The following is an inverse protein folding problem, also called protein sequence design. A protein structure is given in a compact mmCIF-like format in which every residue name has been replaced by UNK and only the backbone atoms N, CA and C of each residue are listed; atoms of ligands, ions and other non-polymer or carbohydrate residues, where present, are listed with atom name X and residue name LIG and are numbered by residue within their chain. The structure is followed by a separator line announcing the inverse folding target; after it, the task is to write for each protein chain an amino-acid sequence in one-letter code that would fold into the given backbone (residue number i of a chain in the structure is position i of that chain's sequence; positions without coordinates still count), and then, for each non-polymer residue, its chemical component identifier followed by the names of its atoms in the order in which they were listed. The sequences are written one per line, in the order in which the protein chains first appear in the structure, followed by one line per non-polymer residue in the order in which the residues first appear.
data_IF_707024774164
#
_entry.id   IF_707024774164
#
_cell.length_a   1.000
_cell.length_b   1.000
_cell.length_c   1.000
_cell.angle_alpha   90.00
_cell.angle_beta   90.00
_cell.angle_gamma   90.00
#
_symmetry.space_group_name_H-M   'P 1'
#
loop_
_entity.id
_entity.type
_entity.pdbx_description
1 polymer ?
2 polymer ?
3 non-polymer ?
4 water ?
#
# COMPACT_ATOMS: atom_id res chain seq x y z
N UNK A 1 -3.32 25.32 16.55
CA UNK A 1 -2.61 24.01 16.68
C UNK A 1 -1.13 24.12 16.33
N UNK A 2 -0.34 23.24 16.93
CA UNK A 2 1.11 23.20 16.69
C UNK A 2 1.41 22.53 15.34
N UNK A 3 2.15 23.24 14.49
CA UNK A 3 2.49 22.75 13.15
C UNK A 3 3.87 22.11 13.20
N UNK A 4 3.98 20.89 12.69
CA UNK A 4 5.24 20.15 12.63
C UNK A 4 5.76 20.11 11.19
N UNK A 5 6.95 20.67 10.99
CA UNK A 5 7.56 20.76 9.65
C UNK A 5 8.75 19.78 9.54
N UNK A 6 8.61 18.82 8.62
CA UNK A 6 9.66 17.82 8.35
C UNK A 6 10.47 18.11 7.09
N UNK A 7 11.78 17.90 7.18
CA UNK A 7 12.70 18.02 6.05
C UNK A 7 13.73 16.89 6.11
N UNK A 8 14.18 16.40 4.95
CA UNK A 8 13.66 16.71 3.61
C UNK A 8 12.35 15.95 3.41
N UNK A 9 11.69 16.15 2.27
CA UNK A 9 10.49 15.35 1.96
C UNK A 9 10.91 13.95 1.51
N UNK A 10 12.03 13.89 0.80
CA UNK A 10 12.57 12.66 0.25
C UNK A 10 14.05 12.61 0.43
N UNK A 11 14.58 11.41 0.63
CA UNK A 11 16.01 11.20 0.58
C UNK A 11 16.35 9.84 -0.01
N UNK A 12 17.45 9.83 -0.76
CA UNK A 12 17.96 8.64 -1.40
C UNK A 12 19.32 8.32 -0.79
N UNK A 13 19.45 7.11 -0.29
CA UNK A 13 20.63 6.74 0.49
C UNK A 13 21.02 5.29 0.16
N UNK A 14 22.33 5.03 0.07
CA UNK A 14 22.83 3.66 -0.08
C UNK A 14 22.87 2.95 1.26
N UNK A 15 22.58 1.64 1.25
CA UNK A 15 22.75 0.80 2.43
C UNK A 15 24.11 1.02 3.09
N UNK A 16 24.12 1.02 4.42
CA UNK A 16 25.33 1.27 5.18
C UNK A 16 25.57 2.74 5.49
N UNK A 17 24.90 3.63 4.77
CA UNK A 17 25.10 5.06 4.97
C UNK A 17 24.15 5.68 6.01
N UNK A 18 24.41 6.93 6.38
CA UNK A 18 23.66 7.62 7.42
C UNK A 18 22.45 8.38 6.86
N UNK A 19 21.36 8.37 7.63
CA UNK A 19 20.15 9.14 7.32
C UNK A 19 19.92 10.12 8.46
N UNK A 20 19.72 11.39 8.14
CA UNK A 20 19.36 12.39 9.14
C UNK A 20 18.07 13.10 8.74
N UNK A 21 17.07 12.99 9.60
CA UNK A 21 15.77 13.61 9.36
C UNK A 21 15.53 14.68 10.42
N UNK A 22 15.01 15.83 10.01
CA UNK A 22 14.72 16.90 10.96
C UNK A 22 13.23 17.25 11.04
N UNK A 23 12.80 17.55 12.26
CA UNK A 23 11.43 17.98 12.52
C UNK A 23 11.47 19.27 13.33
N UNK A 24 10.72 20.26 12.84
CA UNK A 24 10.66 21.58 13.47
C UNK A 24 9.22 21.91 13.88
N UNK A 25 9.04 22.24 15.16
CA UNK A 25 7.73 22.60 15.69
C UNK A 25 7.47 24.11 15.62
N UNK A 26 6.21 24.48 15.42
CA UNK A 26 5.80 25.89 15.34
C UNK A 26 5.96 26.65 16.67
N UNK A 27 5.96 25.91 17.77
CA UNK A 27 6.26 26.46 19.10
C UNK A 27 6.92 25.35 19.92
N UNK A 28 7.40 25.68 21.12
CA UNK A 28 8.07 24.68 21.96
C UNK A 28 7.15 23.54 22.35
N UNK A 29 7.66 22.32 22.21
CA UNK A 29 6.89 21.13 22.54
C UNK A 29 7.64 20.28 23.57
N UNK A 30 8.54 20.93 24.31
CA UNK A 30 9.32 20.26 25.36
C UNK A 30 10.07 19.06 24.76
N UNK A 31 10.01 17.91 25.44
CA UNK A 31 10.54 16.66 24.88
C UNK A 31 9.40 15.74 24.45
N UNK A 32 8.22 16.33 24.27
CA UNK A 32 7.00 15.57 23.92
C UNK A 32 6.95 15.36 22.41
N UNK A 33 7.91 14.58 21.93
CA UNK A 33 8.04 14.32 20.50
C UNK A 33 8.32 12.86 20.25
N UNK A 34 7.63 12.32 19.26
CA UNK A 34 7.66 10.92 18.90
C UNK A 34 8.05 10.77 17.43
N UNK A 35 8.77 9.69 17.11
CA UNK A 35 9.08 9.33 15.72
C UNK A 35 8.49 7.97 15.38
N UNK A 36 7.80 7.88 14.22
CA UNK A 36 7.29 6.61 13.71
C UNK A 36 7.94 6.24 12.39
N UNK A 37 7.93 4.95 12.10
CA UNK A 37 8.35 4.38 10.81
C UNK A 37 7.10 3.74 10.20
N UNK A 38 6.81 4.05 8.95
CA UNK A 38 5.71 3.43 8.26
C UNK A 38 6.16 2.79 6.93
N UNK A 39 6.11 1.46 6.90
CA UNK A 39 6.49 0.73 5.71
C UNK A 39 5.25 0.55 4.83
N UNK A 40 5.43 0.37 3.50
CA UNK A 40 4.27 0.27 2.61
C UNK A 40 3.27 -0.80 3.06
N UNK A 41 1.99 -0.41 3.07
CA UNK A 41 0.89 -1.30 3.44
C UNK A 41 0.75 -1.60 4.93
N UNK A 42 1.50 -0.90 5.77
CA UNK A 42 1.49 -1.16 7.20
C UNK A 42 1.08 0.07 7.99
N UNK A 43 0.64 -0.15 9.23
CA UNK A 43 0.40 0.94 10.16
C UNK A 43 1.74 1.54 10.61
N UNK A 44 1.74 2.81 11.08
CA UNK A 44 2.99 3.33 11.62
C UNK A 44 3.48 2.52 12.82
N UNK A 45 4.79 2.50 13.01
CA UNK A 45 5.44 1.74 14.08
C UNK A 45 6.20 2.74 14.93
N UNK A 46 5.96 2.72 16.23
CA UNK A 46 6.66 3.58 17.19
C UNK A 46 8.15 3.21 17.31
N UNK A 47 9.02 4.21 17.14
CA UNK A 47 10.47 4.00 17.27
C UNK A 47 11.10 4.79 18.43
N UNK A 48 10.75 6.08 18.50
CA UNK A 48 11.34 7.03 19.45
C UNK A 48 10.24 7.81 20.18
N UNK A 49 10.34 7.88 21.50
CA UNK A 49 9.38 8.65 22.30
C UNK A 49 10.16 9.51 23.30
N UNK A 50 9.49 10.54 23.82
CA UNK A 50 10.15 11.55 24.63
C UNK A 50 11.42 12.10 23.95
N UNK A 51 11.34 12.22 22.62
CA UNK A 51 12.37 12.85 21.77
C UNK A 51 13.61 12.00 21.52
N UNK A 52 14.01 11.21 22.51
CA UNK A 52 15.31 10.55 22.46
C UNK A 52 15.35 9.12 23.00
N UNK A 53 14.22 8.61 23.49
CA UNK A 53 14.18 7.25 24.03
C UNK A 53 13.77 6.23 22.99
N UNK A 54 14.56 5.17 22.82
CA UNK A 54 14.18 4.07 21.95
C UNK A 54 13.05 3.28 22.60
N UNK A 55 11.99 3.04 21.85
CA UNK A 55 10.90 2.18 22.29
C UNK A 55 11.40 0.73 22.37
N UNK A 56 10.63 -0.13 23.02
CA UNK A 56 11.00 -1.53 23.24
C UNK A 56 11.35 -2.26 21.94
N UNK A 57 12.45 -3.00 21.94
CA UNK A 57 12.86 -3.81 20.79
C UNK A 57 13.36 -3.08 19.55
N UNK A 58 13.42 -1.74 19.62
CA UNK A 58 13.93 -0.90 18.52
C UNK A 58 15.45 -0.98 18.42
N UNK A 59 16.00 -1.36 17.24
CA UNK A 59 17.45 -1.47 17.03
C UNK A 59 18.23 -0.20 17.38
N UNK A 60 19.50 -0.38 17.73
CA UNK A 60 20.39 0.71 18.16
C UNK A 60 20.72 1.74 17.08
N UNK A 61 20.64 1.33 15.81
CA UNK A 61 20.89 2.25 14.70
C UNK A 61 19.92 3.44 14.66
N UNK A 62 18.75 3.28 15.28
CA UNK A 62 17.74 4.33 15.33
C UNK A 62 17.89 5.20 16.57
N UNK A 63 18.06 6.50 16.38
CA UNK A 63 18.15 7.44 17.49
C UNK A 63 17.32 8.69 17.24
N UNK A 64 17.04 9.43 18.32
CA UNK A 64 16.38 10.72 18.24
C UNK A 64 17.04 11.65 19.23
N UNK A 65 17.05 12.95 18.92
CA UNK A 65 17.53 13.97 19.84
C UNK A 65 16.78 15.28 19.61
N UNK A 66 16.97 16.23 20.53
CA UNK A 66 16.34 17.53 20.42
C UNK A 66 15.46 17.84 21.61
N UNK A 67 15.11 19.12 21.74
CA UNK A 67 14.26 19.62 22.80
C UNK A 67 13.78 21.00 22.37
N UNK A 68 12.50 21.28 22.58
CA UNK A 68 11.95 22.57 22.22
C UNK A 68 11.28 22.53 20.86
N UNK A 69 11.95 23.07 19.85
CA UNK A 69 11.38 23.16 18.50
C UNK A 69 12.13 22.34 17.44
N UNK A 70 13.43 22.10 17.66
CA UNK A 70 14.30 21.46 16.66
C UNK A 70 14.69 20.02 17.05
N UNK A 71 14.21 19.05 16.26
CA UNK A 71 14.42 17.63 16.56
C UNK A 71 15.10 16.88 15.40
N UNK A 72 15.84 15.83 15.73
CA UNK A 72 16.65 15.09 14.77
C UNK A 72 16.44 13.58 14.93
N UNK A 73 16.10 12.92 13.84
CA UNK A 73 16.01 11.46 13.80
C UNK A 73 17.14 10.96 12.93
N UNK A 74 17.85 9.95 13.42
CA UNK A 74 19.02 9.43 12.72
C UNK A 74 18.95 7.92 12.54
N UNK A 75 19.26 7.45 11.33
CA UNK A 75 19.60 6.04 11.13
C UNK A 75 21.11 6.04 10.88
N UNK A 76 21.87 5.51 11.84
CA UNK A 76 23.33 5.62 11.79
C UNK A 76 23.88 4.86 10.58
N UNK A 77 23.39 3.64 10.38
CA UNK A 77 23.80 2.80 9.29
C UNK A 77 22.56 2.17 8.68
N UNK A 78 22.02 2.81 7.64
CA UNK A 78 20.73 2.42 7.08
C UNK A 78 20.83 1.02 6.45
N UNK A 79 19.78 0.23 6.62
CA UNK A 79 19.70 -1.09 6.01
C UNK A 79 18.62 -1.08 4.93
N UNK A 80 18.73 -1.99 3.97
CA UNK A 80 17.76 -2.07 2.87
C UNK A 80 16.31 -2.16 3.35
N UNK A 81 16.09 -2.88 4.46
CA UNK A 81 14.72 -3.03 5.00
C UNK A 81 14.18 -1.76 5.68
N UNK A 82 15.02 -0.74 5.84
CA UNK A 82 14.63 0.50 6.52
C UNK A 82 13.86 1.47 5.61
N UNK A 83 13.65 1.10 4.35
CA UNK A 83 12.84 1.93 3.45
C UNK A 83 11.42 2.08 4.01
N UNK A 84 10.96 3.33 4.07
CA UNK A 84 9.73 3.65 4.79
C UNK A 84 9.53 5.15 4.76
N UNK A 85 8.32 5.57 5.15
CA UNK A 85 8.10 6.98 5.47
C UNK A 85 8.20 7.14 6.99
N UNK A 86 9.03 8.08 7.41
CA UNK A 86 9.22 8.37 8.83
C UNK A 86 8.48 9.65 9.19
N UNK A 87 7.73 9.62 10.29
CA UNK A 87 6.94 10.76 10.77
C UNK A 87 7.36 11.21 12.17
N UNK A 88 7.39 12.52 12.39
CA UNK A 88 7.43 13.04 13.75
C UNK A 88 6.00 13.40 14.18
N UNK A 89 5.79 13.42 15.50
CA UNK A 89 4.49 13.75 16.09
C UNK A 89 4.70 14.39 17.46
N UNK A 90 4.06 15.55 17.68
CA UNK A 90 4.10 16.18 19.00
C UNK A 90 2.88 15.80 19.84
N UNK A 91 3.09 15.68 21.14
CA UNK A 91 1.99 15.45 22.06
C UNK A 91 2.09 16.38 23.28
N UNK A 92 2.50 17.62 23.04
CA UNK A 92 2.61 18.64 24.07
C UNK A 92 1.30 19.43 24.18
N UNK A 93 0.80 19.88 23.02
CA UNK A 93 -0.43 20.66 22.93
C UNK A 93 -1.53 19.88 22.24
N UNK A 94 -2.78 20.13 22.61
CA UNK A 94 -3.93 19.48 21.95
C UNK A 94 -4.37 20.30 20.75
N UNK A 95 -4.70 19.63 19.62
CA UNK A 95 -4.55 18.19 19.35
C UNK A 95 -3.11 17.74 19.12
N UNK A 96 -2.82 16.46 19.40
CA UNK A 96 -1.55 15.91 18.89
C UNK A 96 -1.48 16.11 17.37
N UNK A 97 -0.32 16.48 16.86
CA UNK A 97 -0.17 16.75 15.43
C UNK A 97 1.09 16.09 14.86
N UNK A 98 1.02 15.71 13.59
CA UNK A 98 2.08 14.97 12.91
C UNK A 98 2.79 15.83 11.86
N UNK A 99 4.09 15.61 11.70
CA UNK A 99 4.82 16.15 10.53
C UNK A 99 4.36 15.48 9.24
N UNK A 100 4.79 16.02 8.10
CA UNK A 100 4.33 15.56 6.80
C UNK A 100 5.01 14.29 6.27
N UNK A 101 6.02 13.80 6.97
CA UNK A 101 6.70 12.57 6.57
C UNK A 101 7.97 12.82 5.77
N UNK A 102 8.92 11.90 5.89
CA UNK A 102 10.10 11.86 5.05
C UNK A 102 10.22 10.46 4.49
N UNK A 103 10.26 10.36 3.16
CA UNK A 103 10.33 9.06 2.53
C UNK A 103 11.80 8.69 2.27
N UNK A 104 12.24 7.62 2.91
CA UNK A 104 13.60 7.13 2.78
C UNK A 104 13.64 6.07 1.69
N UNK A 105 14.41 6.37 0.64
CA UNK A 105 14.52 5.52 -0.55
C UNK A 105 15.94 4.97 -0.61
N UNK A 106 16.09 3.73 -1.08
CA UNK A 106 17.40 3.07 -1.10
C UNK A 106 18.03 3.16 -2.49
N UNK A 107 19.31 3.56 -2.52
CA UNK A 107 20.11 3.56 -3.73
C UNK A 107 20.88 2.26 -3.83
N UNK A 108 20.88 1.67 -5.01
CA UNK A 108 21.62 0.43 -5.25
C UNK A 108 22.18 0.47 -6.67
N UNK A 109 22.91 -0.57 -7.07
CA UNK A 109 23.45 -0.61 -8.43
C UNK A 109 22.36 -0.78 -9.48
N UNK A 110 22.62 -0.28 -10.69
CA UNK A 110 21.68 -0.41 -11.80
C UNK A 110 21.44 -1.91 -12.06
N UNK A 111 20.17 -2.28 -12.25
CA UNK A 111 19.81 -3.63 -12.67
C UNK A 111 18.77 -3.53 -13.77
N UNK A 112 19.05 -4.18 -14.91
CA UNK A 112 18.13 -4.20 -16.04
C UNK A 112 16.90 -5.04 -15.70
N UNK A 113 15.73 -4.66 -16.26
CA UNK A 113 14.53 -5.47 -16.05
C UNK A 113 14.59 -6.76 -16.83
N UNK A 114 13.96 -7.80 -16.29
CA UNK A 114 13.58 -8.97 -17.05
C UNK A 114 12.18 -8.67 -17.57
N UNK A 115 11.97 -8.88 -18.86
CA UNK A 115 10.73 -8.48 -19.50
C UNK A 115 9.94 -9.70 -20.00
N UNK A 116 8.66 -9.73 -19.64
CA UNK A 116 7.74 -10.80 -19.99
C UNK A 116 6.48 -10.18 -20.55
N UNK A 117 5.88 -10.84 -21.55
CA UNK A 117 4.62 -10.40 -22.12
C UNK A 117 3.55 -11.49 -21.95
N UNK A 118 2.32 -11.07 -21.67
CA UNK A 118 1.22 -12.01 -21.50
C UNK A 118 0.05 -11.67 -22.44
N UNK A 119 -0.32 -12.62 -23.32
CA UNK A 119 -1.53 -12.44 -24.12
C UNK A 119 -2.77 -12.43 -23.23
N UNK A 120 -3.89 -11.89 -23.73
CA UNK A 120 -5.16 -12.07 -23.02
C UNK A 120 -5.54 -13.55 -22.95
N UNK A 121 -6.23 -13.93 -21.87
CA UNK A 121 -6.74 -15.30 -21.75
C UNK A 121 -7.98 -15.45 -22.62
N UNK A 122 -8.26 -16.68 -23.08
CA UNK A 122 -9.51 -16.98 -23.81
C UNK A 122 -10.73 -16.64 -22.96
N UNK A 123 -10.66 -16.97 -21.66
CA UNK A 123 -11.70 -16.60 -20.70
C UNK A 123 -12.05 -15.11 -20.76
N UNK A 124 -11.04 -14.23 -20.76
CA UNK A 124 -11.32 -12.80 -20.87
C UNK A 124 -12.00 -12.38 -22.17
N UNK A 125 -11.55 -12.93 -23.29
CA UNK A 125 -12.11 -12.55 -24.60
C UNK A 125 -13.63 -12.72 -24.68
N UNK A 126 -14.17 -13.72 -23.98
CA UNK A 126 -15.61 -13.92 -23.86
C UNK A 126 -16.36 -12.65 -23.43
N UNK A 127 -15.70 -11.81 -22.62
CA UNK A 127 -16.29 -10.58 -22.09
C UNK A 127 -16.28 -9.41 -23.08
N UNK A 128 -15.61 -9.58 -24.22
CA UNK A 128 -15.53 -8.53 -25.24
C UNK A 128 -14.36 -7.57 -25.09
N UNK A 129 -13.49 -7.85 -24.13
CA UNK A 129 -12.30 -7.03 -23.88
C UNK A 129 -11.06 -7.92 -23.77
N UNK A 130 -9.94 -7.42 -24.26
CA UNK A 130 -8.65 -8.09 -24.14
C UNK A 130 -7.64 -7.22 -23.39
N UNK A 131 -6.95 -7.79 -22.39
CA UNK A 131 -5.87 -7.09 -21.72
C UNK A 131 -4.57 -7.77 -22.10
N UNK A 132 -3.57 -6.99 -22.50
CA UNK A 132 -2.25 -7.52 -22.77
C UNK A 132 -1.35 -6.93 -21.70
N UNK A 133 -0.58 -7.78 -21.02
CA UNK A 133 0.23 -7.34 -19.88
C UNK A 133 1.71 -7.49 -20.19
N UNK A 134 2.44 -6.41 -19.97
CA UNK A 134 3.88 -6.40 -20.06
C UNK A 134 4.45 -6.23 -18.66
N UNK A 135 5.33 -7.15 -18.27
CA UNK A 135 5.94 -7.16 -16.95
C UNK A 135 7.42 -6.84 -17.04
N UNK A 136 7.87 -5.86 -16.25
CA UNK A 136 9.28 -5.56 -16.08
C UNK A 136 9.64 -5.92 -14.66
N UNK A 137 10.48 -6.94 -14.52
CA UNK A 137 10.74 -7.49 -13.19
C UNK A 137 12.09 -7.13 -12.63
N UNK A 138 12.09 -6.69 -11.36
CA UNK A 138 13.30 -6.59 -10.53
C UNK A 138 14.38 -5.70 -11.12
N UNK A 139 14.04 -4.44 -11.33
CA UNK A 139 14.99 -3.52 -11.97
C UNK A 139 15.30 -2.29 -11.10
N UNK A 140 16.37 -1.60 -11.44
CA UNK A 140 16.75 -0.35 -10.77
C UNK A 140 17.57 0.52 -11.73
N UNK A 141 17.33 1.85 -11.76
CA UNK A 141 16.35 2.67 -11.04
C UNK A 141 14.92 2.48 -11.56
N UNK A 142 13.97 3.11 -10.89
CA UNK A 142 12.56 3.01 -11.27
C UNK A 142 12.30 3.60 -12.66
N UNK A 143 13.05 4.62 -13.05
CA UNK A 143 12.89 5.24 -14.38
C UNK A 143 12.89 4.20 -15.49
N UNK A 144 11.82 4.19 -16.29
CA UNK A 144 11.67 3.22 -17.39
C UNK A 144 10.68 3.76 -18.39
N UNK A 145 10.91 3.46 -19.66
CA UNK A 145 9.98 3.90 -20.69
C UNK A 145 9.45 2.64 -21.37
N UNK A 146 8.13 2.52 -21.42
CA UNK A 146 7.48 1.33 -21.98
C UNK A 146 6.49 1.72 -23.08
N UNK A 147 6.64 1.14 -24.27
CA UNK A 147 5.77 1.46 -25.39
C UNK A 147 5.11 0.19 -25.92
N UNK A 148 3.90 0.35 -26.44
CA UNK A 148 3.13 -0.72 -27.04
C UNK A 148 3.07 -0.55 -28.57
N UNK A 149 3.31 -1.65 -29.29
CA UNK A 149 3.07 -1.71 -30.74
C UNK A 149 2.14 -2.86 -31.10
N UNK A 150 1.18 -2.57 -31.97
CA UNK A 150 0.25 -3.58 -32.49
C UNK A 150 0.38 -3.57 -34.00
N UNK A 151 0.84 -4.67 -34.56
CA UNK A 151 1.24 -4.74 -35.99
C UNK A 151 2.12 -3.53 -36.36
N UNK A 152 3.10 -3.28 -35.49
CA UNK A 152 4.08 -2.20 -35.62
C UNK A 152 3.55 -0.77 -35.53
N UNK A 153 2.29 -0.61 -35.13
CA UNK A 153 1.72 0.72 -34.91
C UNK A 153 1.79 1.07 -33.44
N UNK A 154 2.45 2.20 -33.14
CA UNK A 154 2.59 2.68 -31.77
C UNK A 154 1.23 3.01 -31.17
N UNK A 155 1.02 2.55 -29.94
CA UNK A 155 -0.25 2.75 -29.27
C UNK A 155 -0.16 3.95 -28.33
N UNK A 156 -1.25 4.70 -28.24
CA UNK A 156 -1.31 5.83 -27.32
C UNK A 156 -2.70 5.91 -26.73
N UNK A 157 -2.78 6.13 -25.42
CA UNK A 157 -4.04 6.41 -24.74
C UNK A 157 -4.85 5.18 -24.34
N UNK A 158 -4.27 4.00 -24.49
CA UNK A 158 -4.97 2.75 -24.14
C UNK A 158 -4.14 1.81 -23.27
N UNK A 159 -3.18 2.37 -22.55
CA UNK A 159 -2.41 1.58 -21.60
C UNK A 159 -2.21 2.34 -20.29
N UNK A 160 -2.03 1.60 -19.21
CA UNK A 160 -1.76 2.16 -17.88
C UNK A 160 -0.65 1.35 -17.20
N UNK A 161 0.18 2.04 -16.42
CA UNK A 161 1.30 1.43 -15.70
C UNK A 161 1.05 1.42 -14.21
N UNK A 162 1.61 0.41 -13.56
CA UNK A 162 1.66 0.32 -12.11
C UNK A 162 3.06 -0.09 -11.70
N UNK A 163 3.57 0.52 -10.65
CA UNK A 163 4.91 0.18 -10.15
C UNK A 163 4.81 -0.26 -8.71
N UNK A 164 5.56 -1.29 -8.34
CA UNK A 164 5.61 -1.71 -6.93
C UNK A 164 6.45 -0.75 -6.10
N UNK A 165 6.29 -0.81 -4.78
CA UNK A 165 7.22 -0.11 -3.89
C UNK A 165 8.54 -0.87 -3.95
N UNK A 166 9.60 -0.18 -3.59
CA UNK A 166 10.92 -0.76 -3.61
C UNK A 166 10.97 -2.02 -2.73
N UNK A 167 11.60 -3.08 -3.24
CA UNK A 167 11.70 -4.32 -2.49
C UNK A 167 12.56 -4.10 -1.25
N UNK A 168 12.11 -4.63 -0.10
CA UNK A 168 12.81 -4.44 1.16
C UNK A 168 14.12 -5.24 1.27
N UNK A 169 14.31 -6.21 0.38
CA UNK A 169 15.51 -7.07 0.40
C UNK A 169 16.52 -6.74 -0.68
N UNK A 170 16.08 -6.64 -1.95
CA UNK A 170 17.00 -6.36 -3.05
C UNK A 170 16.94 -4.93 -3.61
N UNK A 171 16.05 -4.11 -3.05
CA UNK A 171 15.95 -2.68 -3.38
C UNK A 171 15.53 -2.40 -4.84
N UNK A 172 14.92 -3.39 -5.49
CA UNK A 172 14.52 -3.23 -6.89
C UNK A 172 13.03 -2.87 -6.98
N UNK A 173 12.62 -2.53 -8.21
CA UNK A 173 11.23 -2.23 -8.56
C UNK A 173 10.76 -3.24 -9.60
N UNK A 174 9.44 -3.39 -9.68
CA UNK A 174 8.81 -4.09 -10.79
C UNK A 174 7.73 -3.19 -11.36
N UNK A 175 7.44 -3.34 -12.64
CA UNK A 175 6.44 -2.50 -13.26
C UNK A 175 5.55 -3.35 -14.17
N UNK A 176 4.25 -3.06 -14.16
CA UNK A 176 3.36 -3.61 -15.18
C UNK A 176 2.87 -2.51 -16.12
N UNK A 177 2.76 -2.83 -17.40
CA UNK A 177 2.02 -1.98 -18.34
C UNK A 177 0.97 -2.84 -19.00
N UNK A 178 -0.28 -2.36 -18.97
CA UNK A 178 -1.42 -3.12 -19.43
C UNK A 178 -2.10 -2.38 -20.56
N UNK A 179 -2.24 -3.06 -21.70
CA UNK A 179 -2.86 -2.53 -22.89
C UNK A 179 -4.29 -3.07 -22.97
N UNK A 180 -5.28 -2.18 -23.08
CA UNK A 180 -6.68 -2.59 -23.15
C UNK A 180 -7.22 -2.36 -24.54
N UNK A 181 -7.67 -3.46 -25.16
CA UNK A 181 -8.28 -3.42 -26.49
C UNK A 181 -9.65 -4.08 -26.44
N UNK A 182 -10.52 -3.70 -27.37
CA UNK A 182 -11.74 -4.47 -27.58
C UNK A 182 -11.34 -5.82 -28.18
N UNK A 183 -12.17 -6.83 -27.98
CA UNK A 183 -11.93 -8.15 -28.58
C UNK A 183 -11.82 -8.01 -30.10
N UNK A 184 -12.72 -7.23 -30.70
CA UNK A 184 -12.71 -6.97 -32.15
C UNK A 184 -11.37 -6.46 -32.63
N UNK A 185 -10.84 -5.44 -31.94
CA UNK A 185 -9.54 -4.87 -32.29
C UNK A 185 -8.41 -5.86 -32.06
N UNK A 186 -8.47 -6.59 -30.94
CA UNK A 186 -7.46 -7.62 -30.67
C UNK A 186 -7.42 -8.67 -31.81
N UNK A 187 -8.60 -9.08 -32.27
CA UNK A 187 -8.72 -10.09 -33.32
C UNK A 187 -8.34 -9.61 -34.73
N UNK A 188 -8.37 -8.28 -34.92
CA UNK A 188 -8.03 -7.65 -36.21
C UNK A 188 -6.53 -7.66 -36.48
N UNK A 189 -5.73 -7.78 -35.42
CA UNK A 189 -4.29 -7.64 -35.53
C UNK A 189 -3.51 -8.86 -35.06
N UNK A 190 -2.27 -8.97 -35.52
CA UNK A 190 -1.46 -10.16 -35.27
C UNK A 190 -0.32 -9.99 -34.26
N UNK A 191 0.57 -9.02 -34.50
CA UNK A 191 1.79 -8.90 -33.70
C UNK A 191 1.60 -7.93 -32.54
N UNK A 192 1.84 -8.40 -31.32
CA UNK A 192 1.68 -7.58 -30.12
C UNK A 192 3.03 -7.46 -29.43
N UNK A 193 3.49 -6.21 -29.25
CA UNK A 193 4.87 -6.00 -28.80
C UNK A 193 4.97 -4.95 -27.70
N UNK A 194 5.78 -5.26 -26.69
CA UNK A 194 6.04 -4.36 -25.59
C UNK A 194 7.52 -3.96 -25.72
N UNK A 195 7.79 -2.66 -25.84
CA UNK A 195 9.17 -2.15 -25.99
C UNK A 195 9.63 -1.39 -24.73
N UNK A 196 10.76 -1.82 -24.18
CA UNK A 196 11.21 -1.31 -22.87
C UNK A 196 12.55 -0.63 -23.03
N UNK A 197 12.62 0.62 -22.55
CA UNK A 197 13.85 1.38 -22.52
C UNK A 197 14.24 1.57 -21.06
N UNK A 198 15.47 1.21 -20.72
CA UNK A 198 15.95 1.28 -19.36
C UNK A 198 17.47 1.45 -19.32
N UNK A 199 17.95 2.20 -18.35
CA UNK A 199 19.39 2.49 -18.18
C UNK A 199 20.31 1.29 -18.13
N UNK A 200 19.79 0.15 -17.68
CA UNK A 200 20.56 -1.06 -17.55
C UNK A 200 20.70 -1.83 -18.85
N UNK A 201 20.01 -1.35 -19.89
CA UNK A 201 20.02 -2.00 -21.20
C UNK A 201 20.73 -1.10 -22.21
N UNK A 202 21.56 -1.70 -23.07
CA UNK A 202 22.33 -0.94 -24.05
C UNK A 202 21.45 -0.34 -25.14
N UNK A 203 20.36 -1.04 -25.46
CA UNK A 203 19.35 -0.57 -26.40
C UNK A 203 18.01 -1.12 -25.91
N UNK A 204 16.88 -0.59 -26.42
CA UNK A 204 15.60 -1.09 -25.95
C UNK A 204 15.38 -2.57 -26.24
N UNK A 205 14.64 -3.22 -25.35
CA UNK A 205 14.32 -4.64 -25.48
C UNK A 205 12.83 -4.76 -25.81
N UNK A 206 12.52 -5.58 -26.80
CA UNK A 206 11.13 -5.82 -27.18
C UNK A 206 10.78 -7.28 -26.93
N UNK A 207 9.66 -7.48 -26.25
CA UNK A 207 9.04 -8.79 -26.13
C UNK A 207 7.74 -8.74 -26.90
N UNK A 208 7.48 -9.80 -27.66
CA UNK A 208 6.27 -9.85 -28.47
C UNK A 208 5.69 -11.25 -28.57
N UNK A 209 4.46 -11.33 -29.05
CA UNK A 209 3.83 -12.60 -29.43
C UNK A 209 2.95 -12.38 -30.67
N UNK A 210 2.61 -13.48 -31.33
CA UNK A 210 1.67 -13.45 -32.44
C UNK A 210 0.36 -14.05 -31.94
N UNK A 211 -0.73 -13.32 -32.10
CA UNK A 211 -2.03 -13.84 -31.69
C UNK A 211 -2.28 -15.18 -32.36
N UNK A 212 -2.65 -16.19 -31.55
CA UNK A 212 -2.95 -17.53 -32.08
C UNK A 212 -1.78 -18.49 -32.08
N UNK B 1 -0.35 -11.21 22.91
CA UNK B 1 -0.04 -9.78 23.24
C UNK B 1 -1.18 -8.84 22.87
N UNK B 2 -0.93 -7.52 23.02
CA UNK B 2 -1.90 -6.48 22.72
C UNK B 2 -2.22 -6.49 21.23
N UNK B 3 -3.51 -6.54 20.90
CA UNK B 3 -3.94 -6.51 19.50
C UNK B 3 -5.18 -5.63 19.31
N UNK B 4 -5.15 -4.84 18.25
CA UNK B 4 -6.28 -4.01 17.90
C UNK B 4 -6.78 -4.47 16.55
N UNK B 5 -7.97 -5.08 16.54
CA UNK B 5 -8.53 -5.66 15.30
C UNK B 5 -9.66 -4.79 14.77
N UNK B 6 -9.45 -4.20 13.59
CA UNK B 6 -10.41 -3.28 13.02
C UNK B 6 -11.32 -3.96 12.03
N UNK B 7 -12.49 -3.36 11.84
CA UNK B 7 -13.48 -3.86 10.91
C UNK B 7 -13.02 -3.64 9.45
N UNK B 8 -13.70 -4.28 8.52
CA UNK B 8 -13.25 -4.32 7.12
C UNK B 8 -13.49 -3.03 6.36
N UNK B 9 -13.00 -2.98 5.11
CA UNK B 9 -13.20 -1.80 4.25
C UNK B 9 -14.67 -1.54 3.95
N UNK B 10 -15.00 -0.27 3.71
CA UNK B 10 -16.38 0.15 3.47
C UNK B 10 -16.48 1.14 2.33
N UNK B 11 -17.38 0.85 1.40
CA UNK B 11 -17.84 1.85 0.43
C UNK B 11 -19.05 2.56 1.01
N UNK B 12 -19.03 3.90 0.99
CA UNK B 12 -20.11 4.73 1.56
C UNK B 12 -20.56 5.78 0.54
N UNK B 13 -21.86 5.98 0.36
CA UNK B 13 -22.32 7.02 -0.56
C UNK B 13 -22.16 8.39 0.08
N UNK B 14 -21.90 9.43 -0.74
CA UNK B 14 -21.87 10.79 -0.18
C UNK B 14 -23.17 11.16 0.55
N UNK B 15 -23.03 11.69 1.76
CA UNK B 15 -24.18 12.11 2.56
C UNK B 15 -24.69 11.05 3.50
N UNK B 16 -24.16 9.83 3.40
CA UNK B 16 -24.52 8.69 4.24
C UNK B 16 -23.48 8.54 5.37
N UNK B 17 -23.90 8.03 6.52
CA UNK B 17 -22.99 7.79 7.64
C UNK B 17 -22.41 6.37 7.61
N UNK B 18 -21.30 6.16 8.32
CA UNK B 18 -20.67 4.83 8.42
C UNK B 18 -20.17 4.68 9.85
N UNK B 19 -20.21 3.45 10.36
CA UNK B 19 -19.66 3.16 11.68
C UNK B 19 -18.64 2.04 11.59
N UNK B 20 -17.43 2.34 12.00
CA UNK B 20 -16.32 1.38 11.93
C UNK B 20 -15.93 1.00 13.32
N UNK B 21 -15.23 -0.13 13.47
CA UNK B 21 -15.01 -0.66 14.80
C UNK B 21 -13.57 -1.12 15.03
N UNK B 22 -13.22 -1.23 16.31
CA UNK B 22 -11.89 -1.62 16.73
C UNK B 22 -12.02 -2.50 17.97
N UNK B 23 -11.68 -3.79 17.85
CA UNK B 23 -11.74 -4.73 18.98
C UNK B 23 -10.35 -4.93 19.60
N UNK B 24 -10.25 -4.66 20.90
CA UNK B 24 -8.98 -4.81 21.61
C UNK B 24 -8.90 -6.10 22.40
N UNK B 25 -7.74 -6.74 22.38
CA UNK B 25 -7.51 -7.92 23.19
C UNK B 25 -6.05 -7.93 23.67
N UNK B 26 -5.75 -8.76 24.66
CA UNK B 26 -4.37 -8.89 25.16
C UNK B 26 -4.07 -7.96 26.32
N UNK B 27 -5.08 -7.24 26.78
CA UNK B 27 -4.98 -6.32 27.91
C UNK B 27 -6.38 -6.10 28.49
N UNK B 28 -6.48 -5.41 29.63
CA UNK B 28 -7.76 -5.14 30.26
C UNK B 28 -8.39 -3.96 29.53
N UNK B 29 -9.35 -4.28 28.65
CA UNK B 29 -9.93 -3.32 27.72
C UNK B 29 -10.41 -2.02 28.40
N UNK B 30 -11.11 -2.16 29.53
CA UNK B 30 -11.72 -1.03 30.22
C UNK B 30 -10.70 -0.01 30.74
N UNK B 31 -9.48 -0.48 31.03
CA UNK B 31 -8.46 0.35 31.69
C UNK B 31 -7.77 1.37 30.80
N UNK B 32 -7.90 1.23 29.47
CA UNK B 32 -7.02 1.95 28.54
C UNK B 32 -7.76 2.76 27.48
N UNK B 33 -7.28 3.99 27.29
CA UNK B 33 -7.79 4.91 26.29
C UNK B 33 -7.55 4.34 24.91
N UNK B 34 -8.45 4.66 23.98
CA UNK B 34 -8.28 4.35 22.58
C UNK B 34 -8.44 5.61 21.74
N UNK B 35 -7.51 5.78 20.80
CA UNK B 35 -7.44 6.96 19.94
C UNK B 35 -7.83 6.57 18.52
N UNK B 36 -8.28 7.55 17.73
CA UNK B 36 -8.60 7.35 16.32
C UNK B 36 -7.78 8.32 15.49
N UNK B 37 -7.20 7.80 14.40
CA UNK B 37 -6.29 8.57 13.55
C UNK B 37 -6.67 8.35 12.09
N UNK B 38 -6.79 9.44 11.34
CA UNK B 38 -7.08 9.40 9.91
C UNK B 38 -5.77 9.51 9.13
N UNK B 39 -5.62 8.73 8.07
CA UNK B 39 -4.51 8.94 7.13
C UNK B 39 -5.04 9.05 5.70
N UNK B 40 -4.83 10.21 5.09
CA UNK B 40 -5.27 10.49 3.72
C UNK B 40 -4.13 11.13 2.92
N UNK B 41 -4.30 11.18 1.59
CA UNK B 41 -3.31 11.79 0.70
C UNK B 41 -3.16 13.29 0.98
N UNK B 42 -4.28 14.00 1.05
CA UNK B 42 -4.30 15.46 1.19
C UNK B 42 -3.76 15.98 2.52
N UNK B 43 -4.03 15.26 3.61
CA UNK B 43 -3.74 15.77 4.96
C UNK B 43 -2.81 14.87 5.82
N UNK B 44 -2.26 13.82 5.22
CA UNK B 44 -1.36 12.86 5.90
C UNK B 44 -1.99 12.29 7.18
N UNK B 45 -1.23 12.22 8.29
CA UNK B 45 -1.77 11.69 9.57
C UNK B 45 -2.40 12.78 10.46
N UNK B 46 -3.64 12.55 10.88
CA UNK B 46 -4.41 13.49 11.69
C UNK B 46 -5.09 12.76 12.83
N UNK B 47 -4.93 13.28 14.04
CA UNK B 47 -5.59 12.72 15.21
C UNK B 47 -7.04 13.21 15.28
N UNK B 48 -7.95 12.26 15.44
CA UNK B 48 -9.40 12.54 15.41
C UNK B 48 -9.91 12.77 16.83
N UNK B 49 -9.45 11.94 17.76
CA UNK B 49 -9.94 12.03 19.15
C UNK B 49 -9.59 10.82 19.97
N UNK B 50 -10.01 10.86 21.24
CA UNK B 50 -9.72 9.80 22.21
C UNK B 50 -10.97 9.49 23.03
N UNK B 51 -11.19 8.20 23.27
CA UNK B 51 -12.19 7.74 24.21
C UNK B 51 -11.56 7.00 25.40
N UNK B 52 -12.05 7.26 26.60
CA UNK B 52 -11.58 6.56 27.80
C UNK B 52 -12.69 5.65 28.32
N UNK B 53 -12.59 4.34 28.01
CA UNK B 53 -13.68 3.41 28.38
C UNK B 53 -14.03 3.38 29.88
N UNK B 54 -13.01 3.56 30.74
CA UNK B 54 -13.20 3.49 32.17
C UNK B 54 -14.08 4.61 32.73
N UNK B 55 -14.13 5.75 32.04
CA UNK B 55 -14.87 6.91 32.54
C UNK B 55 -15.97 7.33 31.57
N UNK B 56 -15.83 6.91 30.31
CA UNK B 56 -16.78 7.31 29.24
C UNK B 56 -16.44 8.66 28.64
N UNK B 57 -15.36 9.28 29.14
CA UNK B 57 -14.95 10.60 28.67
C UNK B 57 -14.49 10.55 27.22
N UNK B 58 -14.89 11.53 26.43
CA UNK B 58 -14.43 11.63 25.05
C UNK B 58 -13.81 13.01 24.82
N UNK B 59 -12.75 13.08 24.00
CA UNK B 59 -12.22 14.37 23.56
C UNK B 59 -11.94 14.32 22.08
N UNK B 60 -12.33 15.39 21.40
CA UNK B 60 -12.24 15.48 19.93
C UNK B 60 -11.30 16.58 19.51
N UNK B 61 -10.56 16.33 18.43
CA UNK B 61 -9.95 17.38 17.65
C UNK B 61 -11.11 18.25 17.18
N UNK B 62 -11.04 19.58 17.39
CA UNK B 62 -12.15 20.47 17.01
C UNK B 62 -12.52 20.33 15.52
N UNK B 63 -11.52 20.05 14.69
CA UNK B 63 -11.75 19.85 13.25
C UNK B 63 -12.69 18.66 12.95
N UNK B 64 -12.71 17.65 13.84
CA UNK B 64 -13.47 16.43 13.58
C UNK B 64 -14.74 16.28 14.42
N UNK B 65 -14.96 17.16 15.40
CA UNK B 65 -16.05 16.93 16.38
C UNK B 65 -17.44 16.88 15.72
N UNK B 66 -17.64 17.71 14.71
CA UNK B 66 -18.94 17.79 14.05
C UNK B 66 -19.28 16.49 13.34
N UNK B 67 -18.30 15.92 12.66
CA UNK B 67 -18.59 14.75 11.84
C UNK B 67 -18.30 13.37 12.45
N UNK B 68 -17.45 13.31 13.49
CA UNK B 68 -17.10 12.04 14.13
C UNK B 68 -17.76 11.85 15.50
N UNK B 69 -18.12 10.61 15.83
CA UNK B 69 -18.63 10.28 17.16
C UNK B 69 -18.01 8.96 17.66
N UNK B 70 -17.41 9.01 18.84
CA UNK B 70 -16.78 7.83 19.45
C UNK B 70 -17.68 7.21 20.51
N UNK B 71 -17.82 5.89 20.45
CA UNK B 71 -18.54 5.10 21.46
C UNK B 71 -17.75 3.80 21.74
N UNK B 72 -18.13 3.08 22.78
CA UNK B 72 -17.52 1.79 23.13
C UNK B 72 -18.57 0.83 23.63
N UNK B 73 -18.34 -0.46 23.40
CA UNK B 73 -19.10 -1.54 24.04
C UNK B 73 -18.07 -2.31 24.87
N UNK B 74 -18.10 -2.10 26.18
CA UNK B 74 -17.10 -2.73 27.06
C UNK B 74 -17.25 -4.26 27.09
N UNK B 75 -18.49 -4.73 27.05
CA UNK B 75 -18.78 -6.16 27.07
C UNK B 75 -18.14 -6.92 25.91
N UNK B 76 -18.08 -6.29 24.74
CA UNK B 76 -17.46 -6.91 23.56
C UNK B 76 -16.05 -6.36 23.27
N UNK B 77 -15.49 -5.57 24.19
CA UNK B 77 -14.14 -5.02 24.02
C UNK B 77 -13.94 -4.29 22.69
N UNK B 78 -14.96 -3.55 22.27
CA UNK B 78 -14.99 -2.93 20.95
C UNK B 78 -15.29 -1.44 21.04
N UNK B 79 -14.44 -0.64 20.40
CA UNK B 79 -14.68 0.80 20.25
C UNK B 79 -15.25 1.05 18.86
N UNK B 80 -16.06 2.09 18.74
CA UNK B 80 -16.69 2.44 17.48
C UNK B 80 -16.43 3.89 17.11
N UNK B 81 -16.23 4.13 15.82
CA UNK B 81 -16.16 5.47 15.29
C UNK B 81 -17.24 5.67 14.24
N UNK B 82 -18.15 6.60 14.50
CA UNK B 82 -19.15 6.95 13.50
C UNK B 82 -18.78 8.23 12.77
N UNK B 83 -18.78 8.17 11.44
CA UNK B 83 -18.50 9.33 10.61
C UNK B 83 -19.75 9.67 9.81
N UNK B 84 -20.22 10.90 9.96
CA UNK B 84 -21.46 11.33 9.36
C UNK B 84 -21.29 12.25 8.16
N UNK B 85 -22.30 12.24 7.30
CA UNK B 85 -22.42 13.15 6.16
C UNK B 85 -21.14 13.19 5.35
N UNK B 86 -20.74 12.01 4.87
CA UNK B 86 -19.43 11.84 4.25
C UNK B 86 -19.35 12.51 2.88
N UNK B 87 -18.16 13.00 2.56
CA UNK B 87 -17.86 13.53 1.26
C UNK B 87 -16.56 12.86 0.81
N UNK B 88 -16.15 13.10 -0.43
CA UNK B 88 -14.91 12.52 -0.95
C UNK B 88 -13.66 12.83 -0.09
N UNK B 89 -13.69 13.94 0.64
CA UNK B 89 -12.58 14.30 1.51
C UNK B 89 -12.47 13.36 2.71
N UNK B 90 -13.52 12.58 2.95
CA UNK B 90 -13.51 11.59 4.04
C UNK B 90 -12.96 10.21 3.63
N UNK B 91 -12.71 10.01 2.34
CA UNK B 91 -12.08 8.76 1.87
C UNK B 91 -10.66 8.69 2.44
N UNK B 92 -10.38 7.63 3.21
CA UNK B 92 -9.12 7.56 3.97
C UNK B 92 -8.97 6.22 4.63
N UNK B 93 -7.78 5.96 5.14
CA UNK B 93 -7.56 4.88 6.09
C UNK B 93 -7.78 5.46 7.47
N UNK B 94 -8.56 4.76 8.28
CA UNK B 94 -8.79 5.17 9.68
C UNK B 94 -8.18 4.12 10.59
N UNK B 95 -7.34 4.56 11.52
CA UNK B 95 -6.71 3.69 12.52
C UNK B 95 -7.30 3.93 13.92
N UNK B 96 -7.40 2.87 14.71
CA UNK B 96 -7.47 3.00 16.18
C UNK B 96 -6.09 2.68 16.74
N UNK B 97 -5.74 3.27 17.88
CA UNK B 97 -4.41 3.11 18.49
C UNK B 97 -4.47 3.25 20.00
N UNK B 98 -3.57 2.54 20.68
CA UNK B 98 -3.38 2.70 22.12
C UNK B 98 -2.22 3.65 22.41
N UNK B 99 -2.29 4.34 23.55
CA UNK B 99 -1.13 5.06 24.04
C UNK B 99 -0.40 4.24 25.12
N UNK B 100 0.77 4.73 25.51
CA UNK B 100 1.60 4.05 26.51
C UNK B 100 1.56 4.79 27.84
N UNK B 101 0.41 5.41 28.13
CA UNK B 101 0.18 6.16 29.39
C UNK B 101 1.24 7.23 29.69
N UNK B 102 2.00 7.60 28.67
CA UNK B 102 3.05 8.62 28.79
C UNK B 102 2.73 9.83 27.91
N UNK B 103 1.44 10.01 27.61
CA UNK B 103 0.98 11.08 26.73
C UNK B 103 0.35 10.51 25.47
N UNK B 104 -0.10 11.41 24.59
CA UNK B 104 -0.84 11.02 23.38
C UNK B 104 0.11 10.65 22.25
N UNK B 105 0.84 9.56 22.44
CA UNK B 105 1.61 8.94 21.35
C UNK B 105 1.29 7.45 21.36
N UNK B 106 1.55 6.77 20.25
CA UNK B 106 0.84 5.51 19.96
C UNK B 106 1.73 4.29 19.71
N UNK B 107 1.74 3.37 20.68
CA UNK B 107 2.58 2.19 20.63
C UNK B 107 1.94 0.97 19.95
N UNK B 108 0.62 0.88 20.00
CA UNK B 108 -0.09 -0.21 19.32
C UNK B 108 -1.10 0.40 18.39
N UNK B 109 -1.15 -0.10 17.16
CA UNK B 109 -2.08 0.41 16.15
C UNK B 109 -2.92 -0.72 15.60
N UNK B 110 -4.18 -0.42 15.24
CA UNK B 110 -4.98 -1.32 14.42
C UNK B 110 -4.41 -1.41 13.00
N UNK B 111 -4.95 -2.33 12.21
CA UNK B 111 -4.44 -2.54 10.86
C UNK B 111 -5.02 -1.52 9.86
N UNK B 112 -5.98 -0.73 10.33
CA UNK B 112 -6.57 0.31 9.50
C UNK B 112 -7.81 -0.18 8.78
N UNK B 113 -8.75 0.74 8.57
CA UNK B 113 -10.00 0.49 7.83
C UNK B 113 -10.07 1.48 6.68
N UNK B 114 -10.15 0.96 5.44
CA UNK B 114 -10.25 1.85 4.27
C UNK B 114 -11.69 2.21 3.99
N UNK B 115 -12.02 3.48 4.11
CA UNK B 115 -13.35 4.00 3.80
C UNK B 115 -13.24 4.71 2.45
N UNK B 116 -14.06 4.30 1.49
CA UNK B 116 -14.18 4.97 0.22
C UNK B 116 -15.53 5.65 0.10
N UNK B 117 -15.54 6.96 -0.16
CA UNK B 117 -16.78 7.70 -0.36
C UNK B 117 -16.93 7.94 -1.86
N UNK B 118 -17.97 7.35 -2.43
CA UNK B 118 -18.21 7.40 -3.86
C UNK B 118 -19.65 7.06 -4.19
N UNK B 119 -20.12 7.55 -5.33
CA UNK B 119 -21.44 7.21 -5.85
C UNK B 119 -21.45 5.94 -6.70
N UNK B 120 -20.26 5.40 -6.99
CA UNK B 120 -20.15 4.19 -7.82
C UNK B 120 -20.54 2.95 -7.02
N UNK B 121 -21.10 1.94 -7.70
CA UNK B 121 -21.53 0.71 -7.03
C UNK B 121 -20.37 -0.26 -6.73
N UNK B 122 -20.57 -1.09 -5.71
CA UNK B 122 -19.66 -2.19 -5.41
C UNK B 122 -19.63 -3.14 -6.61
N UNK B 123 -18.43 -3.60 -6.96
CA UNK B 123 -18.30 -4.62 -8.00
C UNK B 123 -17.15 -5.54 -7.64
N UNK B 124 -17.43 -6.84 -7.59
CA UNK B 124 -16.41 -7.85 -7.31
C UNK B 124 -15.54 -8.07 -8.54
N UNK B 125 -14.27 -8.46 -8.34
CA UNK B 125 -13.33 -8.58 -9.46
C UNK B 125 -13.55 -9.80 -10.37
N UNK B 126 -13.19 -9.64 -11.63
CA UNK B 126 -13.02 -10.75 -12.56
C UNK B 126 -11.56 -11.15 -12.48
N UNK B 127 -11.28 -12.45 -12.36
CA UNK B 127 -9.91 -12.92 -12.17
C UNK B 127 -9.49 -13.81 -13.36
N UNK B 128 -8.48 -13.35 -14.10
CA UNK B 128 -8.00 -14.05 -15.29
C UNK B 128 -6.56 -14.51 -15.14
N UNK B 129 -6.20 -15.67 -15.73
CA UNK B 129 -4.81 -16.13 -15.62
C UNK B 129 -3.84 -15.34 -16.51
N UNK B 130 -2.63 -15.14 -15.99
CA UNK B 130 -1.48 -14.72 -16.78
C UNK B 130 -0.60 -15.96 -16.88
N UNK B 131 -0.86 -16.77 -17.91
CA UNK B 131 -0.27 -18.11 -18.05
C UNK B 131 1.22 -18.04 -18.33
N UNK B 132 2.01 -18.94 -17.72
CA UNK B 132 3.42 -18.93 -18.09
C UNK B 132 3.61 -19.56 -19.46
N UNK B 133 4.57 -19.04 -20.21
CA UNK B 133 4.91 -19.62 -21.50
C UNK B 133 6.42 -19.58 -21.68
N UNK B 134 6.87 -19.82 -22.92
CA UNK B 134 8.24 -19.51 -23.32
C UNK B 134 8.43 -17.99 -23.40
N UNK B 135 7.34 -17.27 -23.62
CA UNK B 135 7.36 -15.79 -23.64
C UNK B 135 7.47 -15.20 -22.23
N UNK B 136 7.35 -16.07 -21.23
CA UNK B 136 7.53 -15.66 -19.83
C UNK B 136 8.52 -16.55 -19.07
N UNK B 137 9.45 -17.18 -19.80
CA UNK B 137 10.58 -17.89 -19.18
C UNK B 137 11.87 -17.08 -19.25
N UNK B 138 12.77 -17.32 -18.30
CA UNK B 138 14.07 -16.66 -18.25
C UNK B 138 15.07 -17.58 -17.55
N UNK B 139 15.75 -18.40 -18.33
CA UNK B 139 16.64 -19.43 -17.81
C UNK B 139 15.83 -20.57 -17.22
N UNK B 140 16.00 -20.79 -15.92
CA UNK B 140 15.24 -21.81 -15.20
C UNK B 140 14.03 -21.25 -14.48
N UNK B 141 13.67 -20.01 -14.78
CA UNK B 141 12.55 -19.33 -14.11
C UNK B 141 11.48 -18.83 -15.09
N UNK B 142 10.22 -19.08 -14.76
CA UNK B 142 9.08 -18.59 -15.55
C UNK B 142 8.27 -17.59 -14.71
N UNK B 143 7.67 -16.61 -15.39
CA UNK B 143 6.72 -15.70 -14.72
C UNK B 143 5.27 -16.06 -15.05
N UNK B 144 4.41 -15.94 -14.05
CA UNK B 144 2.99 -16.23 -14.21
C UNK B 144 2.23 -15.31 -13.27
N UNK B 145 0.92 -15.21 -13.41
CA UNK B 145 0.17 -14.29 -12.58
C UNK B 145 -1.32 -14.40 -12.71
N UNK B 146 -2.01 -13.46 -12.07
CA UNK B 146 -3.45 -13.33 -12.19
C UNK B 146 -3.74 -11.86 -12.42
N UNK B 147 -4.64 -11.59 -13.36
CA UNK B 147 -5.15 -10.25 -13.61
C UNK B 147 -6.46 -10.11 -12.85
N UNK B 148 -6.52 -9.13 -11.96
CA UNK B 148 -7.68 -8.92 -11.11
C UNK B 148 -8.34 -7.65 -11.61
N UNK B 149 -9.39 -7.83 -12.41
CA UNK B 149 -9.89 -6.74 -13.24
C UNK B 149 -11.29 -6.28 -12.86
N UNK B 150 -11.51 -4.97 -12.97
CA UNK B 150 -12.87 -4.37 -12.91
C UNK B 150 -13.57 -4.56 -11.56
N UNK B 151 -13.00 -3.98 -10.52
CA UNK B 151 -13.64 -4.05 -9.21
C UNK B 151 -13.73 -2.66 -8.57
N UNK B 152 -14.55 -2.55 -7.53
CA UNK B 152 -14.74 -1.28 -6.83
C UNK B 152 -15.44 -1.59 -5.52
N UNK B 153 -15.02 -0.95 -4.41
CA UNK B 153 -13.89 -0.03 -4.26
C UNK B 153 -12.61 -0.82 -3.98
N UNK B 154 -11.51 -0.12 -3.73
CA UNK B 154 -10.37 -0.73 -3.07
C UNK B 154 -10.81 -1.17 -1.66
N UNK B 155 -10.10 -2.13 -1.05
CA UNK B 155 -8.96 -2.88 -1.57
C UNK B 155 -9.27 -4.33 -1.94
N UNK B 156 -8.38 -4.96 -2.71
CA UNK B 156 -8.40 -6.41 -2.79
C UNK B 156 -7.14 -6.94 -2.13
N UNK B 157 -7.16 -8.19 -1.70
CA UNK B 157 -5.92 -8.85 -1.25
C UNK B 157 -5.65 -10.02 -2.17
N UNK B 158 -4.37 -10.27 -2.44
CA UNK B 158 -4.00 -11.42 -3.25
C UNK B 158 -2.94 -12.23 -2.52
N UNK B 159 -3.17 -13.54 -2.44
CA UNK B 159 -2.10 -14.42 -1.99
C UNK B 159 -1.88 -15.53 -3.03
N UNK B 160 -0.80 -16.27 -2.85
CA UNK B 160 -0.50 -17.39 -3.73
C UNK B 160 -0.43 -18.66 -2.91
N UNK B 161 -1.11 -19.68 -3.42
CA UNK B 161 -1.17 -21.01 -2.77
C UNK B 161 -1.56 -20.94 -1.31
N UNK B 162 -2.53 -20.07 -1.01
CA UNK B 162 -3.08 -19.85 0.33
C UNK B 162 -2.01 -19.36 1.31
N UNK B 163 -1.04 -18.62 0.78
CA UNK B 163 0.05 -18.07 1.59
C UNK B 163 1.28 -18.94 1.69
N UNK B 164 1.24 -20.13 1.08
CA UNK B 164 2.41 -21.03 1.03
C UNK B 164 3.50 -20.53 0.08
N UNK B 165 3.14 -19.63 -0.84
CA UNK B 165 4.10 -19.06 -1.78
C UNK B 165 4.17 -17.55 -1.61
N UNK B 166 5.32 -17.06 -1.18
CA UNK B 166 5.50 -15.64 -0.91
C UNK B 166 6.71 -15.07 -1.64
N UNK B 167 7.71 -15.91 -1.87
CA UNK B 167 8.95 -15.51 -2.53
C UNK B 167 8.72 -15.25 -4.02
N UNK B 168 9.23 -14.12 -4.49
CA UNK B 168 9.15 -13.75 -5.89
C UNK B 168 7.81 -13.16 -6.30
N UNK B 169 6.91 -12.95 -5.33
CA UNK B 169 5.58 -12.42 -5.61
C UNK B 169 5.63 -10.88 -5.66
N UNK B 170 4.97 -10.32 -6.69
CA UNK B 170 4.78 -8.88 -6.82
C UNK B 170 3.30 -8.64 -7.08
N UNK B 171 2.60 -8.07 -6.12
CA UNK B 171 1.22 -7.65 -6.34
C UNK B 171 1.21 -6.14 -6.56
N UNK B 172 0.85 -5.73 -7.78
CA UNK B 172 0.91 -4.32 -8.15
C UNK B 172 -0.18 -3.50 -7.48
N UNK B 173 0.13 -2.24 -7.12
CA UNK B 173 -0.89 -1.29 -6.68
C UNK B 173 -1.98 -1.21 -7.74
N UNK B 174 -3.22 -1.10 -7.29
CA UNK B 174 -4.34 -0.98 -8.21
C UNK B 174 -4.24 0.34 -8.97
N UNK B 175 -4.72 0.34 -10.20
CA UNK B 175 -4.85 1.57 -10.96
C UNK B 175 -6.32 1.74 -11.30
N UNK B 176 -6.81 2.98 -11.20
CA UNK B 176 -8.17 3.30 -11.59
C UNK B 176 -8.24 3.45 -13.11
N UNK B 177 -9.06 2.61 -13.74
CA UNK B 177 -9.23 2.61 -15.20
C UNK B 177 -10.17 3.74 -15.63
N UNK B 178 -10.16 4.07 -16.92
CA UNK B 178 -11.04 5.13 -17.43
C UNK B 178 -12.52 4.81 -17.15
N UNK B 179 -12.83 3.54 -16.96
CA UNK B 179 -14.18 3.10 -16.59
C UNK B 179 -14.60 3.46 -15.15
N UNK B 180 -13.66 3.94 -14.34
CA UNK B 180 -13.93 4.17 -12.91
C UNK B 180 -13.83 2.90 -12.06
N UNK B 181 -13.42 1.79 -12.66
CA UNK B 181 -13.18 0.55 -11.91
C UNK B 181 -11.67 0.32 -11.76
N UNK B 182 -11.27 -0.28 -10.63
CA UNK B 182 -9.86 -0.60 -10.40
C UNK B 182 -9.45 -1.90 -11.08
N UNK B 183 -8.16 -2.02 -11.34
CA UNK B 183 -7.61 -3.25 -11.87
C UNK B 183 -6.19 -3.39 -11.34
N UNK B 184 -5.77 -4.62 -11.09
CA UNK B 184 -4.37 -4.89 -10.79
C UNK B 184 -3.99 -6.27 -11.30
N UNK B 185 -2.67 -6.53 -11.37
CA UNK B 185 -2.14 -7.88 -11.58
C UNK B 185 -1.28 -8.25 -10.40
N UNK B 186 -1.25 -9.55 -10.09
CA UNK B 186 -0.27 -10.10 -9.16
C UNK B 186 0.54 -11.12 -9.95
N UNK B 187 1.85 -11.05 -9.83
CA UNK B 187 2.72 -11.98 -10.56
C UNK B 187 3.68 -12.69 -9.62
N UNK B 188 4.25 -13.78 -10.10
CA UNK B 188 5.23 -14.54 -9.32
C UNK B 188 6.20 -15.19 -10.32
N UNK B 189 7.47 -15.29 -9.92
CA UNK B 189 8.42 -16.03 -10.73
C UNK B 189 8.77 -17.30 -9.97
N UNK B 190 8.82 -18.41 -10.71
CA UNK B 190 8.99 -19.74 -10.14
C UNK B 190 9.95 -20.55 -11.04
N UNK B 191 10.56 -21.63 -10.49
CA UNK B 191 11.30 -22.54 -11.36
C UNK B 191 10.40 -23.12 -12.46
N UNK B 192 10.91 -23.13 -13.70
CA UNK B 192 10.21 -23.73 -14.84
C UNK B 192 10.00 -25.25 -14.71
N UNK B 193 10.80 -25.88 -13.84
CA UNK B 193 10.70 -27.32 -13.60
C UNK B 193 9.53 -27.65 -12.66
N UNK B 194 9.14 -26.68 -11.83
CA UNK B 194 8.02 -26.85 -10.89
C UNK B 194 6.67 -26.71 -11.58
N UNK B 195 6.70 -26.27 -12.84
CA UNK B 195 5.48 -25.99 -13.62
C UNK B 195 4.64 -27.24 -13.91
N UNK B 196 5.23 -28.42 -13.74
CA UNK B 196 4.54 -29.68 -13.94
C UNK B 196 4.25 -30.45 -12.66
N UNK B 197 4.82 -29.98 -11.55
CA UNK B 197 4.67 -30.67 -10.27
C UNK B 197 3.88 -29.88 -9.22
N UNK B 198 4.22 -28.59 -9.05
CA UNK B 198 3.51 -27.73 -8.12
C UNK B 198 2.45 -26.91 -8.87
N UNK B 199 1.21 -26.95 -8.40
CA UNK B 199 0.17 -26.12 -9.01
C UNK B 199 0.18 -24.74 -8.37
N UNK B 200 -0.12 -23.73 -9.18
CA UNK B 200 -0.12 -22.35 -8.73
C UNK B 200 -1.51 -21.78 -8.76
N UNK B 201 -1.98 -21.37 -7.58
CA UNK B 201 -3.30 -20.81 -7.41
C UNK B 201 -3.21 -19.40 -6.81
N UNK B 202 -3.85 -18.42 -7.44
CA UNK B 202 -3.95 -17.12 -6.82
C UNK B 202 -5.25 -17.01 -6.02
N UNK B 203 -5.16 -16.46 -4.81
CA UNK B 203 -6.33 -16.29 -3.94
C UNK B 203 -6.68 -14.82 -3.85
N UNK B 204 -7.80 -14.44 -4.44
CA UNK B 204 -8.17 -13.05 -4.59
C UNK B 204 -9.37 -12.79 -3.71
N UNK B 205 -9.20 -11.88 -2.77
CA UNK B 205 -10.27 -11.59 -1.83
C UNK B 205 -10.66 -10.10 -1.93
N UNK B 206 -11.96 -9.84 -2.09
CA UNK B 206 -12.46 -8.48 -2.20
C UNK B 206 -13.56 -8.36 -1.15
N UNK B 207 -13.18 -7.91 0.03
CA UNK B 207 -14.12 -7.85 1.16
C UNK B 207 -15.40 -7.00 0.91
N UNK B 208 -15.28 -5.83 0.24
CA UNK B 208 -16.51 -5.08 -0.04
C UNK B 208 -17.61 -5.82 -0.82
N UNK B 209 -17.24 -6.80 -1.65
CA UNK B 209 -18.25 -7.60 -2.35
C UNK B 209 -18.46 -8.96 -1.69
N UNK B 210 -17.76 -9.19 -0.56
CA UNK B 210 -17.77 -10.46 0.14
C UNK B 210 -17.41 -11.64 -0.77
N UNK B 211 -16.47 -11.42 -1.68
CA UNK B 211 -16.04 -12.44 -2.63
C UNK B 211 -14.64 -12.97 -2.31
N UNK B 212 -14.47 -14.27 -2.50
CA UNK B 212 -13.16 -14.91 -2.51
C UNK B 212 -13.11 -15.79 -3.75
N UNK B 213 -12.07 -15.63 -4.54
CA UNK B 213 -11.92 -16.37 -5.79
C UNK B 213 -10.53 -16.99 -5.84
N UNK B 214 -10.48 -18.28 -6.17
CA UNK B 214 -9.21 -18.99 -6.35
C UNK B 214 -9.04 -19.46 -7.79
N UNK B 215 -7.98 -19.00 -8.45
CA UNK B 215 -7.73 -19.35 -9.85
C UNK B 215 -6.40 -20.11 -10.00
N UNK B 216 -6.50 -21.34 -10.50
CA UNK B 216 -5.33 -22.13 -10.84
C UNK B 216 -4.77 -21.59 -12.16
N UNK B 217 -3.48 -21.27 -12.18
CA UNK B 217 -2.83 -20.73 -13.38
C UNK B 217 -1.92 -21.79 -13.96
N UNK B 218 -2.26 -22.27 -15.17
CA UNK B 218 -1.52 -23.36 -15.84
C UNK B 218 -0.91 -22.88 -17.15
N UNK B 219 0.17 -23.56 -17.62
CA UNK B 219 0.65 -23.25 -18.97
C UNK B 219 -0.47 -23.48 -19.98
N UNK B 220 -0.63 -22.60 -20.96
CA UNK B 220 -1.77 -22.67 -21.90
C UNK B 220 -1.64 -23.80 -22.93
#
# INVERSE_FOLDING_TARGET
DIVMTQTPKFLLVSAGDKVTITCKASQSVSNDLTWYQQKPGQSPKLLIYYASNRYTGVPDRFTGSGYGTDFTFTISTVQAEDLAVYFCQQDYGSPPTFGGGTKVEIKRTVAAPSVFIFPPSDEQLKSGTASVVCLLNNFYPREAKVQWKVDNALQSGNSQESVTEQDSKDSTYSLSSTLTLSKADYEKHKVYACEVTHQGLSSPVTKSFNRGEC
QVQLQQSGPELVRPGVSVKISCKGSGYTFIDEALHWVKQSHAESLEWIGVIRPYSGETNYNQKFKDKATMTVDISSSTAYLELARLTSEDSAIYYCARDWERGDFFDYWGQGTLVTVSSASTKGPSVFPLAPSSKSTSGGTAALGCLVKDYFPEPVTVSWNSGALTSGVHTFPAVLQSSGLYSLSSVVTVPSSSLGTQTYICNVNHKPSNTKVDKKVEPKSCD
#
